data_IF_264813903054
#
_entry.id   IF_264813903054
#
_cell.length_a   1.000
_cell.length_b   1.000
_cell.length_c   1.000
_cell.angle_alpha   90.00
_cell.angle_beta   90.00
_cell.angle_gamma   90.00
#
_symmetry.space_group_name_H-M   'P 1'
#
loop_
_entity.id
_entity.type
_entity.pdbx_description
1 polymer ?
#
# COMPACT_ATOMS: atom_id res chain seq x y z
N UNK A 1 -24.85 32.70 9.93
CA UNK A 1 -24.67 31.58 10.63
C UNK A 1 -24.06 30.31 9.77
N UNK A 2 -22.87 30.54 9.88
CA UNK A 2 -22.39 30.00 8.61
C UNK A 2 -20.36 29.97 8.51
N UNK A 3 -19.96 29.97 10.02
CA UNK A 3 -18.27 30.05 9.81
C UNK A 3 -17.57 29.45 10.38
N UNK A 4 -17.69 27.90 10.92
CA UNK A 4 -17.08 26.85 11.63
C UNK A 4 -16.93 25.88 11.17
N UNK A 5 -17.47 25.13 10.81
CA UNK A 5 -17.24 24.18 9.71
C UNK A 5 -17.09 23.96 9.04
N UNK A 6 -16.63 24.85 7.81
CA UNK A 6 -15.74 24.96 6.51
C UNK A 6 -14.36 25.29 6.78
N UNK A 7 -13.86 25.61 7.73
CA UNK A 7 -12.86 26.06 8.41
C UNK A 7 -11.97 24.67 8.62
N UNK A 8 -12.52 23.90 9.23
CA UNK A 8 -12.16 22.33 9.68
C UNK A 8 -11.73 21.56 8.60
N UNK A 9 -12.51 22.03 7.31
CA UNK A 9 -12.40 21.40 6.51
C UNK A 9 -11.05 22.04 5.62
N UNK A 10 -10.89 23.35 5.44
CA UNK A 10 -9.55 23.55 4.79
C UNK A 10 -8.04 23.02 5.74
N UNK A 11 -8.53 23.43 6.96
CA UNK A 11 -6.94 22.88 7.99
C UNK A 11 -6.61 21.55 7.75
N UNK A 12 -7.71 20.95 7.10
CA UNK A 12 -6.96 19.44 6.91
C UNK A 12 -6.72 19.02 5.62
N UNK A 13 -7.03 19.96 4.43
CA UNK A 13 -6.84 19.93 2.73
C UNK A 13 -5.12 20.12 3.08
N UNK A 14 -4.87 21.53 3.65
CA UNK A 14 -3.69 22.03 3.43
C UNK A 14 -3.08 21.08 4.33
N UNK A 15 -3.20 20.44 5.40
CA UNK A 15 -2.21 19.46 5.97
C UNK A 15 -1.90 18.21 5.44
N UNK A 16 -3.16 17.89 4.45
CA UNK A 16 -2.80 16.39 3.48
C UNK A 16 -1.93 16.75 2.61
N UNK A 17 -2.28 18.08 2.07
CA UNK A 17 -1.72 18.98 0.80
C UNK A 17 -0.23 19.35 1.39
N UNK A 18 0.21 19.33 2.87
CA UNK A 18 1.50 19.97 2.98
C UNK A 18 2.38 18.57 2.99
N UNK A 19 1.61 17.56 3.22
CA UNK A 19 2.24 16.13 3.52
C UNK A 19 2.58 15.52 2.33
N UNK A 20 1.75 16.10 1.14
CA UNK A 20 1.67 15.67 -0.26
C UNK A 20 2.81 16.77 -0.84
N UNK A 21 3.00 17.77 -0.74
CA UNK A 21 3.94 18.86 -1.61
C UNK A 21 5.22 18.50 -0.58
N UNK A 22 6.07 17.52 0.13
CA UNK A 22 7.47 17.37 0.19
C UNK A 22 8.07 17.17 -1.59
N UNK A 23 8.15 18.68 -1.78
CA UNK A 23 8.77 18.33 -3.44
C UNK A 23 10.40 17.66 -3.19
N UNK A 24 10.46 17.03 -3.16
CA UNK A 24 11.40 15.85 -3.27
C UNK A 24 11.64 15.78 -5.09
N UNK A 25 12.54 15.81 -5.55
CA UNK A 25 12.98 15.47 -6.78
C UNK A 25 13.07 13.63 -6.87
N UNK A 26 11.89 13.14 -7.50
CA UNK A 26 12.17 11.63 -7.25
C UNK A 26 12.77 11.18 -8.67
N UNK A 27 13.83 10.44 -8.94
CA UNK A 27 14.12 9.81 -10.08
C UNK A 27 13.37 8.12 -10.52
N UNK A 28 12.96 7.58 -11.32
CA UNK A 28 13.18 6.62 -11.66
C UNK A 28 13.96 5.15 -12.03
N UNK A 29 13.53 4.33 -11.19
CA UNK A 29 14.91 3.20 -11.23
C UNK A 29 14.17 2.24 -12.21
N UNK A 30 15.42 1.52 -12.91
CA UNK A 30 14.69 0.03 -13.51
C UNK A 30 14.62 -1.05 -12.66
N UNK A 31 13.86 -1.64 -12.67
CA UNK A 31 13.07 -2.73 -11.71
C UNK A 31 14.38 -3.81 -11.71
N UNK A 32 15.58 -3.56 -12.65
CA UNK A 32 16.59 -5.06 -12.53
C UNK A 32 17.42 -4.64 -11.46
N UNK A 33 17.53 -2.91 -11.26
CA UNK A 33 18.40 -2.57 -10.01
C UNK A 33 17.73 -2.44 -8.55
N UNK A 34 16.65 -3.17 -8.67
CA UNK A 34 15.65 -2.72 -7.64
C UNK A 34 16.09 -4.54 -6.73
N UNK A 35 16.15 -5.33 -7.39
CA UNK A 35 16.09 -6.70 -6.89
C UNK A 35 17.58 -7.49 -6.09
N UNK A 36 18.28 -5.96 -6.14
CA UNK A 36 19.54 -6.11 -5.22
C UNK A 36 19.48 -5.32 -4.23
N UNK A 37 18.41 -5.00 -4.12
CA UNK A 37 18.44 -3.75 -2.64
C UNK A 37 16.97 -4.25 -1.48
N UNK A 38 16.11 -5.13 -1.99
CA UNK A 38 14.67 -5.80 -1.21
C UNK A 38 15.21 -6.79 -0.64
N UNK A 39 15.30 -7.05 0.69
CA UNK A 39 15.28 -8.41 1.43
C UNK A 39 14.22 -8.48 2.14
N UNK A 40 13.80 -9.97 2.34
CA UNK A 40 12.66 -10.54 3.42
C UNK A 40 12.95 -9.61 4.58
N UNK A 41 11.90 -8.89 5.13
CA UNK A 41 11.94 -8.62 6.69
C UNK A 41 11.71 -9.23 7.78
N UNK A 42 11.43 -10.64 7.51
CA UNK A 42 11.42 -11.76 8.81
C UNK A 42 12.75 -12.67 8.32
N UNK A 43 13.05 -12.66 7.12
CA UNK A 43 14.14 -14.07 7.25
C UNK A 43 15.50 -13.34 6.34
N UNK A 44 15.35 -12.05 6.25
CA UNK A 44 16.57 -11.59 5.74
C UNK A 44 17.33 -12.09 4.38
N UNK A 45 16.71 -12.56 4.10
CA UNK A 45 16.85 -13.06 2.28
C UNK A 45 16.48 -12.56 1.06
N UNK A 46 17.06 -13.16 0.22
CA UNK A 46 16.39 -12.23 -1.18
C UNK A 46 15.24 -12.57 -1.91
N UNK A 47 14.58 -12.23 -2.80
CA UNK A 47 13.24 -12.14 -3.22
C UNK A 47 13.24 -13.01 -4.24
N UNK A 48 12.87 -13.97 -4.69
CA UNK A 48 12.69 -14.63 -6.63
C UNK A 48 12.05 -13.89 -7.37
N UNK A 49 12.47 -13.39 -8.17
CA UNK A 49 11.60 -12.86 -9.38
C UNK A 49 10.36 -12.98 -9.87
N UNK A 50 10.39 -14.34 -9.80
CA UNK A 50 9.19 -14.73 -10.24
C UNK A 50 7.87 -14.53 -9.05
N UNK A 51 8.34 -14.28 -8.19
CA UNK A 51 7.48 -14.09 -6.83
C UNK A 51 7.10 -12.66 -6.94
N UNK A 52 7.33 -11.76 -7.66
CA UNK A 52 7.15 -10.11 -7.36
C UNK A 52 6.32 -9.87 -8.49
N UNK A 53 5.22 -9.16 -7.77
CA UNK A 53 4.31 -8.24 -8.85
C UNK A 53 4.22 -6.81 -8.20
N UNK A 54 4.72 -6.48 -9.30
CA UNK A 54 4.65 -4.55 -9.39
C UNK A 54 2.88 -4.53 -9.51
N UNK A 55 2.41 -3.72 -8.29
CA UNK A 55 1.32 -3.27 -8.36
C UNK A 55 1.57 -1.90 -8.81
N UNK A 56 1.81 -0.96 -8.34
CA UNK A 56 2.19 0.52 -9.19
C UNK A 56 3.27 0.93 -9.09
N UNK A 57 3.34 1.87 -10.40
CA UNK A 57 4.73 2.53 -10.90
C UNK A 57 4.70 4.16 -11.19
N UNK A 58 4.61 4.75 -10.23
CA UNK A 58 4.41 6.18 -10.96
C UNK A 58 6.33 6.83 -10.76
N UNK A 59 6.44 8.41 -11.15
CA UNK A 59 7.74 8.44 -11.71
C UNK A 59 8.35 8.26 -9.96
N UNK A 60 8.04 8.73 -8.86
CA UNK A 60 8.72 8.92 -7.64
C UNK A 60 8.68 7.69 -6.62
N UNK A 61 7.60 6.37 -7.06
CA UNK A 61 7.45 5.17 -6.09
C UNK A 61 7.00 4.11 -7.32
N UNK A 62 7.65 2.73 -6.41
CA UNK A 62 7.46 1.80 -7.03
C UNK A 62 6.63 0.98 -5.78
N UNK A 63 5.69 0.18 -6.54
CA UNK A 63 5.08 -0.41 -5.14
C UNK A 63 5.32 -2.08 -5.47
N UNK A 64 5.35 -2.95 -4.68
CA UNK A 64 5.59 -4.50 -5.24
C UNK A 64 5.05 -5.11 -4.06
N UNK A 65 4.21 -5.88 -4.47
CA UNK A 65 3.63 -7.34 -3.08
C UNK A 65 4.67 -8.55 -3.75
N UNK A 66 5.61 -8.98 -2.58
CA UNK A 66 6.39 -9.88 -2.57
C UNK A 66 6.08 -10.95 -1.91
N UNK A 67 6.18 -12.49 -2.65
CA UNK A 67 5.90 -13.76 -1.55
C UNK A 67 7.41 -14.49 -1.44
N UNK A 68 7.34 -14.36 -0.17
CA UNK A 68 9.08 -15.35 0.38
C UNK A 68 9.01 -16.69 0.48
N UNK A 69 9.72 -17.16 -0.70
CA UNK A 69 9.77 -18.43 -1.16
C UNK A 69 10.40 -19.74 -0.01
N UNK A 70 11.40 -18.45 1.10
CA UNK A 70 11.68 -19.07 2.30
C UNK A 70 11.27 -19.53 3.29
N UNK A 71 10.39 -18.35 3.67
CA UNK A 71 9.57 -18.60 5.26
C UNK A 71 8.06 -18.45 4.96
N UNK A 72 7.75 -18.30 3.52
CA UNK A 72 5.88 -17.94 3.48
C UNK A 72 6.04 -16.40 3.89
N UNK A 73 5.92 -16.02 4.08
CA UNK A 73 5.36 -14.38 4.71
C UNK A 73 5.48 -14.06 3.17
N UNK A 74 4.75 -12.98 3.09
CA UNK A 74 4.31 -12.06 2.08
C UNK A 74 4.27 -10.53 2.72
N UNK A 75 4.40 -9.64 2.12
CA UNK A 75 5.07 -8.05 2.13
C UNK A 75 4.60 -7.24 0.87
N UNK A 76 4.13 -6.20 1.31
CA UNK A 76 4.17 -4.83 0.40
C UNK A 76 4.91 -4.17 0.63
N UNK A 77 6.06 -3.53 -0.70
CA UNK A 77 7.05 -2.91 -0.43
C UNK A 77 6.89 -1.78 -1.41
N UNK A 78 7.44 -0.65 -0.66
CA UNK A 78 7.62 0.71 -1.19
C UNK A 78 8.51 1.30 -1.79
N UNK A 79 8.95 1.46 -2.44
CA UNK A 79 10.68 1.51 -2.95
C UNK A 79 10.73 3.09 -3.41
N UNK A 80 11.15 4.42 -3.23
CA UNK A 80 11.00 5.61 -3.45
C UNK A 80 12.39 6.08 -3.61
N UNK A 81 12.66 6.93 -4.88
CA UNK A 81 13.97 7.65 -5.05
C UNK A 81 14.20 8.98 -4.66
N UNK A 82 14.67 9.25 -3.05
CA UNK A 82 14.94 10.67 -2.88
C UNK A 82 16.18 11.09 -3.13
N UNK A 83 16.16 12.80 -2.70
CA UNK A 83 17.96 13.27 -2.79
C UNK A 83 19.11 12.49 -2.00
N UNK A 84 18.00 12.15 -0.32
CA UNK A 84 19.18 11.86 0.40
C UNK A 84 19.12 9.36 -0.68
N UNK A 85 18.72 9.30 -1.40
CA UNK A 85 18.80 7.70 -1.92
C UNK A 85 17.75 7.20 -1.89
N UNK A 86 18.25 5.79 -1.71
CA UNK A 86 17.25 4.60 -2.20
C UNK A 86 16.46 4.85 -0.44
N UNK A 87 14.89 5.00 -0.50
CA UNK A 87 14.28 4.25 1.12
C UNK A 87 13.56 3.51 0.46
N UNK A 88 13.66 2.56 1.12
CA UNK A 88 12.10 1.08 1.05
C UNK A 88 11.71 1.33 1.91
N UNK A 89 10.47 0.63 2.11
CA UNK A 89 9.29 0.60 3.54
C UNK A 89 8.59 -0.53 3.10
N UNK A 90 8.95 -1.88 4.00
CA UNK A 90 8.42 -3.15 3.78
C UNK A 90 7.19 -3.37 4.71
N UNK A 91 6.16 -3.41 4.35
CA UNK A 91 5.09 -4.14 5.59
C UNK A 91 4.47 -5.47 5.43
N UNK A 92 4.09 -6.13 6.42
CA UNK A 92 3.94 -7.40 5.87
C UNK A 92 2.38 -7.82 6.15
N UNK A 93 2.11 -8.49 5.19
CA UNK A 93 0.26 -8.94 4.40
C UNK A 93 0.35 -10.27 4.61
N UNK A 94 -0.94 -10.85 4.67
CA UNK A 94 -1.14 -12.16 4.70
C UNK A 94 -2.11 -12.12 3.35
N UNK A 95 -1.64 -11.05 2.42
CA UNK A 95 -2.47 -11.33 1.04
C UNK A 95 -1.13 -12.47 0.25
N UNK A 96 -2.39 -13.13 -0.67
CA UNK A 96 -1.72 -13.72 -1.86
C UNK A 96 -1.37 -13.09 -3.03
N UNK A 97 -0.90 -13.35 -3.83
CA UNK A 97 0.18 -12.71 -4.68
C UNK A 97 -1.40 -13.12 -6.20
N UNK A 98 -2.05 -13.75 -6.10
CA UNK A 98 -3.33 -13.83 -6.75
C UNK A 98 -4.35 -12.63 -6.19
N UNK A 99 -4.66 -12.63 -4.74
CA UNK A 99 -5.05 -12.18 -3.37
C UNK A 99 -5.00 -10.36 -3.77
N UNK A 100 -3.75 -10.34 -4.51
CA UNK A 100 -3.10 -8.36 -4.06
C UNK A 100 -3.30 -8.44 -5.40
N UNK A 101 -3.15 -9.17 -6.56
CA UNK A 101 -3.61 -8.87 -7.74
C UNK A 101 -4.92 -8.47 -8.12
N UNK A 102 -6.26 -9.46 -7.46
CA UNK A 102 -7.34 -8.39 -7.35
C UNK A 102 -7.34 -7.35 -6.52
N UNK A 103 -6.87 -7.21 -5.25
CA UNK A 103 -7.46 -5.96 -4.52
C UNK A 103 -7.12 -4.80 -5.56
N UNK A 104 -5.64 -4.78 -6.16
CA UNK A 104 -5.03 -3.63 -6.72
C UNK A 104 -5.42 -3.47 -8.04
N UNK A 105 -5.80 -4.66 -9.04
CA UNK A 105 -6.18 -4.44 -10.54
C UNK A 105 -7.55 -4.86 -10.30
N UNK A 106 -8.62 -5.33 -9.78
CA UNK A 106 -9.91 -5.40 -9.84
C UNK A 106 -10.57 -3.71 -9.61
N UNK A 107 -12.03 -4.10 -10.02
CA UNK A 107 -13.02 -3.23 -9.71
C UNK A 107 -12.82 -1.84 -8.36
N UNK A 108 -13.03 -0.85 -8.78
CA UNK A 108 -12.53 0.10 -7.54
C UNK A 108 -13.62 0.10 -6.67
N UNK A 109 -13.45 0.09 -5.55
CA UNK A 109 -14.80 0.34 -4.61
C UNK A 109 -15.95 1.29 -4.50
N UNK A 110 -17.02 0.93 -4.63
CA UNK A 110 -18.16 1.34 -5.27
C UNK A 110 -18.61 1.89 -3.48
N UNK A 111 -19.58 2.98 -3.96
CA UNK A 111 -20.49 3.77 -2.82
C UNK A 111 -21.52 2.74 -2.35
N UNK A 112 -22.08 1.81 -3.45
CA UNK A 112 -23.12 0.51 -2.81
C UNK A 112 -22.61 -0.21 -2.01
N UNK A 113 -21.15 -0.85 -2.30
CA UNK A 113 -20.21 -1.69 -1.05
C UNK A 113 -20.04 -1.30 0.02
N UNK A 114 -19.88 0.13 0.36
CA UNK A 114 -19.52 0.58 1.25
C UNK A 114 -20.88 0.73 2.29
N UNK A 115 -21.47 1.23 1.26
CA UNK A 115 -23.03 1.21 2.34
C UNK A 115 -23.57 -0.15 2.66
N UNK A 116 -23.37 -1.43 1.87
CA UNK A 116 -23.52 -2.37 2.14
C UNK A 116 -22.70 -2.80 3.24
N UNK A 117 -21.25 -3.13 3.21
CA UNK A 117 -20.26 -3.04 4.57
C UNK A 117 -21.05 -2.47 5.56
N UNK A 118 -20.87 -1.04 5.95
CA UNK A 118 -21.81 -0.38 6.88
C UNK A 118 -22.98 -0.85 7.35
N UNK A 119 -24.32 -1.41 6.41
CA UNK A 119 -25.10 -1.99 7.11
C UNK A 119 -25.14 -3.25 7.27
N UNK A 120 -24.27 -4.27 6.95
CA UNK A 120 -24.21 -5.40 7.41
C UNK A 120 -22.98 -5.09 8.87
N UNK A 121 -21.92 -4.41 8.89
CA UNK A 121 -21.54 -4.33 10.69
C UNK A 121 -22.56 -3.72 11.61
N UNK A 122 -23.41 -2.89 11.09
CA UNK A 122 -24.60 -2.22 12.04
C UNK A 122 -25.41 -3.51 12.32
N UNK A 123 -25.78 -4.62 11.32
CA UNK A 123 -26.99 -5.85 11.92
C UNK A 123 -25.98 -7.06 12.38
N UNK A 124 -24.82 -6.99 12.10
CA UNK A 124 -23.50 -7.97 12.34
C UNK A 124 -24.03 -8.13 14.58
N UNK A 125 -24.68 -8.98 14.80
CA UNK A 125 -24.29 -9.28 16.26
C UNK A 125 -23.25 -10.30 16.83
N UNK A 126 -22.67 -11.27 16.37
CA UNK A 126 -21.36 -12.17 16.21
C UNK A 126 -20.12 -11.45 16.56
N UNK A 127 -19.49 -12.23 17.14
CA UNK A 127 -18.07 -11.81 17.43
C UNK A 127 -17.11 -12.19 16.15
N UNK A 128 -15.79 -11.63 15.97
CA UNK A 128 -14.98 -11.55 15.16
C UNK A 128 -14.46 -13.17 14.72
N UNK A 129 -14.84 -14.09 15.98
CA UNK A 129 -14.83 -15.68 15.97
C UNK A 129 -15.52 -16.56 14.98
N UNK A 130 -16.68 -15.45 14.27
CA UNK A 130 -17.71 -16.27 13.48
C UNK A 130 -17.09 -16.18 11.90
N UNK A 131 -15.85 -15.84 11.69
CA UNK A 131 -14.99 -15.26 10.58
C UNK A 131 -13.92 -16.08 11.12
N UNK A 132 -13.21 -17.05 12.02
CA UNK A 132 -12.09 -18.05 12.01
C UNK A 132 -12.48 -19.03 11.50
#
# INVERSE_FOLDING_TARGET
MGTQEESIFFVFYEYIASFVAINIRFMKMPIENLQSIIRCPVCNKKYRPAKMLMIDEDEKRTTFHLACTDCGASSMVFVSMGQFGVVSLGILTDLQQNEAKKVFFDTVVSSDQVLEAHQFLKQHRGGVEAFL
#
